data_IF_166753726229
#
_entry.id   IF_166753726229
#
_cell.length_a   1.000
_cell.length_b   1.000
_cell.length_c   1.000
_cell.angle_alpha   90.00
_cell.angle_beta   90.00
_cell.angle_gamma   90.00
#
_symmetry.space_group_name_H-M   'P 1'
#
loop_
_entity.id
_entity.type
_entity.pdbx_description
1 polymer ?
#
# COMPACT_ATOMS: atom_id res chain seq x y z
N UNK A 1 -24.41 4.59 -39.77
CA UNK A 1 -24.65 3.23 -40.36
C UNK A 1 -23.54 2.15 -40.77
N UNK A 2 -22.74 1.42 -40.46
CA UNK A 2 -23.89 0.55 -39.78
C UNK A 2 -23.00 -0.19 -38.40
N UNK A 3 -23.44 -0.47 -36.63
CA UNK A 3 -23.36 -1.26 -36.03
C UNK A 3 -21.75 -1.89 -35.84
N UNK A 4 -20.82 -1.46 -35.31
CA UNK A 4 -20.69 -2.59 -33.96
C UNK A 4 -20.63 -2.07 -33.03
N UNK A 5 -21.63 -3.12 -32.19
CA UNK A 5 -21.71 -3.44 -30.60
C UNK A 5 -20.77 -3.67 -29.96
N UNK A 6 -19.99 -2.83 -28.91
CA UNK A 6 -19.06 -2.86 -28.49
C UNK A 6 -19.48 -4.09 -27.66
N UNK A 7 -19.27 -5.20 -27.61
CA UNK A 7 -19.70 -5.57 -26.25
C UNK A 7 -18.71 -5.67 -25.44
N UNK A 8 -19.09 -5.31 -24.16
CA UNK A 8 -18.58 -4.99 -22.64
C UNK A 8 -17.50 -5.83 -22.94
N UNK A 9 -16.02 -5.49 -22.77
CA UNK A 9 -14.98 -6.08 -22.76
C UNK A 9 -15.01 -6.12 -20.81
N UNK A 10 -15.36 -7.29 -20.61
CA UNK A 10 -15.33 -7.94 -19.39
C UNK A 10 -13.42 -8.56 -19.05
N UNK A 11 -13.10 -8.44 -20.06
CA UNK A 11 -11.48 -9.33 -19.52
C UNK A 11 -10.92 -8.73 -20.24
N UNK A 12 -9.67 -8.54 -19.20
CA UNK A 12 -8.50 -7.82 -19.35
C UNK A 12 -7.06 -9.18 -19.84
N UNK A 13 -6.44 -8.72 -20.50
CA UNK A 13 -5.17 -10.10 -20.75
C UNK A 13 -3.92 -9.23 -20.39
N UNK A 14 -3.61 -9.62 -19.19
CA UNK A 14 -2.18 -9.17 -18.88
C UNK A 14 -0.87 -10.11 -19.65
N UNK A 15 -0.68 -9.44 -20.13
CA UNK A 15 0.77 -9.98 -21.47
C UNK A 15 2.50 -9.93 -20.95
N UNK A 16 2.29 -9.32 -19.50
CA UNK A 16 3.63 -8.69 -18.36
C UNK A 16 4.06 -10.59 -18.17
N UNK A 17 2.77 -11.33 -18.09
CA UNK A 17 3.53 -12.77 -17.69
C UNK A 17 4.25 -13.39 -19.43
N UNK A 18 3.61 -13.11 -20.41
CA UNK A 18 4.30 -13.69 -21.61
C UNK A 18 5.87 -13.56 -21.24
N UNK A 19 6.48 -12.67 -21.03
CA UNK A 19 8.01 -12.40 -20.71
C UNK A 19 8.72 -13.17 -19.52
N UNK A 20 7.81 -13.68 -18.30
CA UNK A 20 8.38 -14.37 -17.28
C UNK A 20 8.44 -15.91 -18.11
N UNK A 21 7.73 -16.25 -19.06
CA UNK A 21 7.23 -17.93 -18.97
C UNK A 21 8.10 -18.78 -18.71
N UNK A 22 9.52 -18.52 -19.49
CA UNK A 22 10.47 -19.23 -19.74
C UNK A 22 11.38 -19.79 -18.28
N UNK A 23 10.45 -18.84 -17.24
CA UNK A 23 11.20 -18.97 -15.36
C UNK A 23 10.30 -19.26 -14.60
N UNK A 24 8.98 -19.32 -15.06
CA UNK A 24 7.44 -19.62 -14.39
C UNK A 24 7.40 -20.76 -13.76
N UNK A 25 8.44 -21.63 -13.19
CA UNK A 25 8.06 -22.15 -12.32
C UNK A 25 9.67 -22.37 -11.17
N UNK A 26 10.15 -21.92 -11.71
CA UNK A 26 11.27 -20.86 -10.63
C UNK A 26 10.05 -19.75 -9.77
N UNK A 27 9.95 -18.64 -10.52
CA UNK A 27 9.16 -17.58 -9.90
C UNK A 27 7.74 -18.41 -8.79
N UNK A 28 7.45 -19.00 -8.97
CA UNK A 28 6.12 -19.38 -8.33
C UNK A 28 6.51 -20.20 -7.34
N UNK A 29 7.53 -21.25 -7.17
CA UNK A 29 8.19 -21.23 -5.47
C UNK A 29 8.83 -20.35 -5.23
N UNK A 30 9.53 -19.61 -6.28
CA UNK A 30 9.95 -17.86 -5.20
C UNK A 30 8.64 -17.48 -4.05
N UNK A 31 8.37 -16.89 -5.29
CA UNK A 31 6.16 -16.06 -4.96
C UNK A 31 5.85 -16.75 -3.74
N UNK A 32 5.36 -18.33 -3.71
CA UNK A 32 5.20 -18.91 -2.63
C UNK A 32 5.68 -19.01 -1.55
N UNK A 33 6.99 -19.09 -1.24
CA UNK A 33 7.67 -19.36 -0.28
C UNK A 33 7.47 -17.48 0.41
N UNK A 34 7.76 -16.71 -0.28
CA UNK A 34 7.61 -15.36 0.39
C UNK A 34 6.41 -15.20 0.65
N UNK A 35 5.57 -15.44 0.36
CA UNK A 35 3.96 -15.96 0.63
C UNK A 35 3.91 -16.37 2.14
N UNK A 36 4.18 -17.88 2.09
CA UNK A 36 4.55 -18.61 3.74
C UNK A 36 5.09 -17.96 4.43
N UNK A 37 6.22 -17.09 3.87
CA UNK A 37 7.22 -16.45 5.27
C UNK A 37 6.30 -15.41 5.73
N UNK A 38 6.07 -14.08 5.19
CA UNK A 38 4.83 -13.37 5.55
C UNK A 38 3.83 -13.50 6.30
N UNK A 39 2.88 -14.66 5.75
CA UNK A 39 2.28 -15.19 6.77
C UNK A 39 2.54 -15.70 7.90
N UNK A 40 3.65 -16.96 7.84
CA UNK A 40 4.29 -16.79 9.17
C UNK A 40 4.65 -15.88 10.24
N UNK A 41 6.14 -14.74 9.70
CA UNK A 41 6.15 -14.12 10.37
C UNK A 41 5.31 -13.04 10.99
N UNK A 42 4.52 -12.81 10.28
CA UNK A 42 3.31 -11.81 10.62
C UNK A 42 2.36 -12.02 11.74
N UNK A 43 2.09 -13.75 11.69
CA UNK A 43 0.70 -13.80 12.37
C UNK A 43 1.96 -14.27 13.82
N UNK A 44 2.92 -14.27 13.69
CA UNK A 44 3.72 -15.49 15.18
C UNK A 44 4.19 -13.44 16.01
N UNK A 45 4.59 -12.59 15.10
CA UNK A 45 4.63 -11.40 15.90
C UNK A 45 2.77 -10.75 16.18
N UNK A 46 1.89 -11.11 15.69
CA UNK A 46 0.58 -10.74 16.13
C UNK A 46 0.52 -12.00 17.57
N UNK A 47 0.68 -13.02 17.18
CA UNK A 47 0.70 -13.47 18.56
C UNK A 47 1.27 -13.63 19.52
N UNK A 48 2.38 -13.06 19.56
CA UNK A 48 3.38 -12.76 20.52
C UNK A 48 3.07 -11.29 20.88
N UNK A 49 2.38 -10.60 20.61
CA UNK A 49 1.54 -9.19 20.65
C UNK A 49 0.02 -9.61 21.90
N UNK A 50 -0.52 -10.78 20.97
CA UNK A 50 -1.76 -10.86 21.90
C UNK A 50 -1.25 -11.63 23.11
N UNK A 51 -0.43 -12.83 23.46
CA UNK A 51 -0.30 -13.67 24.73
C UNK A 51 0.35 -12.58 25.53
N UNK A 52 1.76 -11.69 25.27
CA UNK A 52 1.98 -10.90 26.28
C UNK A 52 1.16 -9.68 27.11
N UNK A 53 0.93 -9.73 27.73
CA UNK A 53 -0.33 -8.72 28.62
C UNK A 53 0.44 -7.24 28.45
N UNK A 54 2.36 -7.43 29.50
CA UNK A 54 2.82 -6.63 28.94
C UNK A 54 3.24 -5.64 27.76
N UNK A 55 2.40 -6.09 26.69
CA UNK A 55 2.74 -5.20 25.32
C UNK A 55 1.20 -4.76 25.00
N UNK A 56 0.22 -5.04 26.21
CA UNK A 56 -0.82 -4.12 26.02
C UNK A 56 -1.05 -2.92 26.11
N UNK A 57 0.24 -1.57 25.55
CA UNK A 57 0.54 -0.81 25.16
C UNK A 57 -0.31 -0.10 23.73
N UNK A 58 -0.57 0.66 23.83
CA UNK A 58 -1.25 1.42 22.33
C UNK A 58 -0.77 1.65 20.88
N UNK A 59 0.85 1.86 21.29
CA UNK A 59 1.89 1.23 19.86
C UNK A 59 1.87 -0.21 19.68
N UNK A 60 1.44 -1.37 20.36
CA UNK A 60 1.36 -2.39 19.52
C UNK A 60 -0.03 -2.44 19.06
N UNK A 61 -0.81 -2.04 19.55
CA UNK A 61 -2.41 -1.98 18.76
C UNK A 61 -2.10 -1.63 17.34
N UNK A 62 -1.81 -0.07 17.13
CA UNK A 62 -1.40 -0.03 16.00
C UNK A 62 -0.36 -0.83 15.11
N UNK A 63 0.64 -1.78 15.38
CA UNK A 63 1.74 -2.56 15.26
C UNK A 63 0.90 -3.50 14.57
N UNK A 64 -0.31 -4.20 15.56
CA UNK A 64 -0.56 -5.71 15.39
C UNK A 64 -2.08 -5.03 13.90
N UNK A 65 -2.31 -4.08 13.89
CA UNK A 65 -3.43 -3.46 12.44
C UNK A 65 -2.47 -3.23 11.05
N UNK A 66 -0.95 -3.14 11.50
CA UNK A 66 -0.35 -2.95 10.11
C UNK A 66 0.50 -4.50 9.79
N UNK A 67 0.55 -5.12 10.66
CA UNK A 67 0.46 -6.80 10.56
C UNK A 67 -0.54 -7.54 9.57
N UNK A 68 -2.07 -6.84 10.39
CA UNK A 68 -3.36 -7.16 9.78
C UNK A 68 -3.48 -7.04 8.61
N UNK A 69 -2.59 -5.70 8.30
CA UNK A 69 -2.84 -4.70 6.89
C UNK A 69 -1.76 -5.46 5.66
N UNK A 70 -0.65 -5.86 6.35
CA UNK A 70 0.15 -7.08 5.23
C UNK A 70 -0.07 -8.43 5.19
N UNK A 71 -0.68 -8.76 6.03
CA UNK A 71 -1.31 -10.31 5.88
C UNK A 71 -2.53 -10.44 4.85
N UNK A 72 -3.32 -9.18 4.87
CA UNK A 72 -4.68 -9.02 4.22
C UNK A 72 -4.41 -8.41 2.76
N UNK A 73 -3.21 -7.66 2.69
CA UNK A 73 -2.39 -7.22 1.35
C UNK A 73 -1.85 -8.70 0.65
N UNK A 74 -1.16 -9.17 1.41
CA UNK A 74 -0.29 -10.34 0.79
C UNK A 74 -1.61 -11.73 0.38
N UNK A 75 -2.64 -11.96 0.89
CA UNK A 75 -3.53 -12.91 0.75
C UNK A 75 -4.60 -12.31 -0.62
N UNK A 76 -4.71 -10.97 -0.69
CA UNK A 76 -5.29 -10.32 -2.78
C UNK A 76 -3.97 -10.30 -3.33
N UNK A 77 -2.94 -10.42 -3.05
CA UNK A 77 -1.76 -10.26 -4.14
C UNK A 77 -1.44 -12.18 -4.59
N UNK A 78 -1.01 -12.70 -3.22
CA UNK A 78 0.20 -13.86 -4.07
C UNK A 78 -1.43 -14.90 -4.55
N UNK A 79 -2.04 -15.00 -4.10
CA UNK A 79 -2.95 -16.10 -4.79
C UNK A 79 -3.07 -15.75 -5.98
N UNK A 80 -3.28 -14.63 -6.20
CA UNK A 80 -3.76 -14.57 -8.11
C UNK A 80 -2.61 -14.75 -8.68
N UNK A 81 -1.49 -14.00 -8.46
CA UNK A 81 0.13 -14.28 -8.64
C UNK A 81 0.18 -15.07 -9.25
N UNK A 82 -0.15 -16.33 -7.97
CA UNK A 82 0.40 -17.59 -7.93
C UNK A 82 -0.10 -18.61 -9.32
N UNK A 83 -1.79 -18.38 -9.21
CA UNK A 83 -2.39 -18.51 -10.21
C UNK A 83 -2.28 -18.22 -11.63
N UNK A 84 -2.08 -16.89 -11.96
CA UNK A 84 -1.31 -16.33 -12.97
C UNK A 84 -0.33 -16.67 -13.57
N UNK A 85 0.21 -17.22 -12.76
CA UNK A 85 2.29 -17.55 -13.51
C UNK A 85 1.93 -19.31 -13.39
N UNK A 86 1.01 -20.29 -12.83
CA UNK A 86 0.59 -21.41 -13.68
C UNK A 86 -0.41 -21.54 -14.65
N UNK A 87 -0.95 -20.51 -14.51
CA UNK A 87 -1.95 -20.34 -16.07
C UNK A 87 -1.34 -19.88 -17.20
N UNK A 88 -0.18 -18.95 -17.07
CA UNK A 88 0.89 -18.53 -17.94
C UNK A 88 2.03 -19.55 -18.38
N UNK A 89 2.04 -20.82 -18.04
CA UNK A 89 2.27 -21.80 -18.62
C UNK A 89 1.32 -22.59 -19.58
N UNK A 90 -0.01 -22.36 -19.50
CA UNK A 90 -0.93 -22.97 -20.17
C UNK A 90 -1.62 -21.95 -20.91
N UNK A 91 -1.53 -21.02 -21.58
CA UNK A 91 -2.15 -19.63 -22.43
C UNK A 91 -1.64 -18.52 -22.07
N UNK A 92 -2.88 -17.77 -22.04
CA UNK A 92 -3.27 -16.54 -22.57
C UNK A 92 -4.05 -15.45 -20.97
N UNK A 93 -3.19 -14.89 -19.58
CA UNK A 93 -4.21 -14.57 -18.25
C UNK A 93 -5.23 -13.81 -18.76
N UNK A 94 -6.76 -13.97 -18.77
CA UNK A 94 -7.54 -13.21 -18.51
C UNK A 94 -7.81 -12.77 -17.32
N UNK A 95 -8.16 -11.55 -16.62
CA UNK A 95 -8.62 -11.17 -15.75
C UNK A 95 -10.09 -9.95 -15.44
N UNK A 96 -10.88 -10.66 -15.18
CA UNK A 96 -12.33 -9.89 -14.86
C UNK A 96 -11.83 -8.24 -14.59
N UNK A 97 -12.18 -7.64 -15.23
CA UNK A 97 -11.90 -5.83 -15.38
C UNK A 97 -12.26 -6.03 -13.71
N UNK A 98 -13.56 -6.38 -12.83
CA UNK A 98 -14.16 -6.36 -11.56
C UNK A 98 -12.66 -6.75 -10.95
N UNK A 99 -12.57 -7.69 -10.87
CA UNK A 99 -11.84 -8.76 -10.36
C UNK A 99 -10.42 -7.73 -9.97
N UNK A 100 -9.93 -6.77 -10.98
CA UNK A 100 -9.09 -5.86 -11.21
C UNK A 100 -8.66 -4.51 -10.42
N UNK A 101 -10.33 -4.22 -10.66
CA UNK A 101 -10.60 -2.65 -10.11
C UNK A 101 -10.50 -3.09 -7.90
N UNK A 102 -11.23 -4.35 -7.65
CA UNK A 102 -10.87 -5.07 -6.77
C UNK A 102 -9.99 -5.02 -5.80
N UNK A 103 -9.05 -5.30 -6.58
CA UNK A 103 -8.01 -5.90 -6.29
C UNK A 103 -6.95 -4.92 -6.06
N UNK A 104 -7.07 -3.51 -6.74
CA UNK A 104 -6.54 -2.42 -6.74
C UNK A 104 -6.76 -1.42 -5.49
N UNK A 105 -8.30 -1.92 -5.26
CA UNK A 105 -8.75 -0.95 -4.33
C UNK A 105 -8.20 -1.68 -2.81
N UNK A 106 -8.72 -2.52 -2.55
CA UNK A 106 -7.79 -3.31 -1.53
C UNK A 106 -6.10 -3.39 -1.50
N UNK A 107 -5.65 -3.38 -2.15
CA UNK A 107 -3.82 -2.96 -1.79
C UNK A 107 -4.06 -1.62 -1.48
N UNK A 108 -4.16 -0.53 -2.43
CA UNK A 108 -4.02 1.00 -2.30
C UNK A 108 -4.82 1.48 -0.97
N UNK A 109 -5.42 1.22 -0.92
CA UNK A 109 -6.48 1.43 0.39
C UNK A 109 -5.86 0.69 2.18
N UNK A 110 -5.27 -0.53 1.75
CA UNK A 110 -4.33 -1.35 2.98
C UNK A 110 -3.14 -0.68 2.91
N UNK A 111 -2.64 -0.28 1.79
CA UNK A 111 -0.88 0.36 1.38
C UNK A 111 -1.28 1.92 2.43
N UNK A 112 -2.18 2.56 1.86
CA UNK A 112 -2.60 4.42 2.71
C UNK A 112 -2.88 4.14 4.19
N UNK A 113 -4.11 3.16 4.27
CA UNK A 113 -3.44 2.83 5.97
C UNK A 113 -2.98 2.51 6.73
N UNK A 114 -1.77 1.57 5.77
CA UNK A 114 -0.25 1.24 6.76
C UNK A 114 0.68 2.70 6.89
N UNK A 115 0.71 3.55 5.98
CA UNK A 115 0.89 5.17 6.72
C UNK A 115 0.47 5.59 7.30
N UNK A 116 -0.62 5.60 7.07
CA UNK A 116 -1.65 5.99 8.22
C UNK A 116 -0.90 6.03 9.77
N UNK A 117 -0.82 4.29 9.87
CA UNK A 117 -0.78 3.74 11.33
C UNK A 117 0.64 3.79 11.22
N UNK A 118 1.53 4.08 10.69
CA UNK A 118 2.97 5.04 10.64
C UNK A 118 2.74 5.88 11.30
N UNK A 119 2.62 6.89 10.73
CA UNK A 119 1.89 8.20 11.33
C UNK A 119 1.54 8.38 12.67
N UNK A 120 0.45 7.43 12.86
CA UNK A 120 0.17 7.46 14.47
C UNK A 120 1.20 6.63 15.43
N UNK A 121 1.42 5.92 14.89
CA UNK A 121 2.94 5.14 15.76
C UNK A 121 3.95 6.37 16.33
N UNK A 122 4.08 6.85 15.12
CA UNK A 122 5.10 8.09 15.38
C UNK A 122 4.86 9.05 16.17
N UNK A 123 3.56 9.43 16.20
CA UNK A 123 2.70 10.64 17.31
C UNK A 123 2.60 10.07 18.42
N UNK A 124 2.33 8.55 18.77
CA UNK A 124 2.55 7.90 19.94
C UNK A 124 3.32 8.09 20.68
N UNK A 125 4.34 7.59 19.78
CA UNK A 125 6.05 7.60 20.45
C UNK A 125 6.57 9.05 20.50
N UNK A 126 6.55 10.22 19.83
CA UNK A 126 6.33 11.42 20.47
C UNK A 126 5.88 12.53 21.58
N UNK A 127 4.43 11.77 21.91
CA UNK A 127 3.31 12.44 22.99
C UNK A 127 4.57 11.61 24.24
N UNK A 128 4.21 10.08 24.04
CA UNK A 128 5.32 9.62 25.02
C UNK A 128 6.76 9.89 25.61
N UNK A 129 7.56 10.54 24.85
CA UNK A 129 8.86 10.93 25.27
C UNK A 129 8.87 12.76 25.13
N UNK A 130 7.95 13.16 24.33
CA UNK A 130 8.44 14.99 24.71
C UNK A 130 7.24 15.55 25.38
N UNK A 131 6.34 14.94 25.64
CA UNK A 131 5.28 15.59 26.67
C UNK A 131 4.31 14.22 27.53
N UNK A 132 5.02 13.83 28.44
CA UNK A 132 4.89 12.63 29.46
C UNK A 132 3.94 13.20 30.12
N UNK A 133 3.51 14.03 30.46
CA UNK A 133 2.63 14.63 31.45
C UNK A 133 1.19 14.68 30.83
N UNK A 134 1.34 15.02 29.67
CA UNK A 134 -0.38 15.09 28.64
C UNK A 134 -0.39 13.59 27.95
N UNK A 135 0.47 12.59 27.94
CA UNK A 135 0.05 11.64 27.39
C UNK A 135 -0.72 10.90 27.81
N UNK A 136 -1.41 10.74 29.30
CA UNK A 136 -2.18 9.97 29.99
C UNK A 136 -3.26 10.54 29.53
N UNK A 137 -3.47 12.16 28.91
CA UNK A 137 -4.86 12.79 29.20
C UNK A 137 -4.70 12.68 28.26
N UNK A 138 -3.96 13.09 26.84
CA UNK A 138 -4.41 12.74 25.47
C UNK A 138 -4.33 11.53 24.31
N UNK A 139 -3.69 10.16 25.19
CA UNK A 139 -3.89 8.68 24.57
C UNK A 139 -4.81 8.25 25.54
N UNK A 140 -6.16 8.35 25.15
CA UNK A 140 -6.98 7.35 25.97
C UNK A 140 -7.32 6.22 25.04
N UNK A 141 -7.92 4.97 25.73
CA UNK A 141 -8.26 3.98 24.85
C UNK A 141 -9.01 3.87 23.73
N UNK A 142 -10.41 4.38 23.71
CA UNK A 142 -11.19 5.39 23.15
C UNK A 142 -10.86 6.13 21.99
N UNK A 143 -9.86 6.92 22.21
CA UNK A 143 -9.14 8.16 21.26
C UNK A 143 -8.67 6.83 20.37
N UNK A 144 -8.01 5.74 20.77
CA UNK A 144 -6.45 4.92 20.17
C UNK A 144 -7.54 4.31 19.15
N UNK A 145 -8.96 3.41 19.13
CA UNK A 145 -9.88 2.88 18.53
C UNK A 145 -10.31 3.52 17.25
N UNK A 146 -10.67 5.38 17.98
CA UNK A 146 -10.90 6.08 17.44
C UNK A 146 -10.18 6.27 15.82
N UNK A 147 -8.51 6.57 16.03
CA UNK A 147 -7.26 6.40 15.30
C UNK A 147 -7.57 5.47 14.46
N UNK A 148 -7.37 3.94 15.00
CA UNK A 148 -7.56 2.99 14.11
C UNK A 148 -8.82 2.80 12.94
N UNK A 149 -9.66 3.60 14.02
CA UNK A 149 -10.92 3.68 12.21
C UNK A 149 -10.80 4.78 11.68
N UNK A 150 -10.30 5.66 11.59
CA UNK A 150 -9.85 6.61 10.88
C UNK A 150 -8.67 6.49 10.12
N UNK A 151 -7.79 5.68 10.51
CA UNK A 151 -6.02 5.00 9.76
C UNK A 151 -6.60 4.13 8.71
N UNK A 152 -7.83 3.05 8.58
CA UNK A 152 -8.73 2.50 7.64
C UNK A 152 -9.88 3.17 7.20
N UNK A 153 -10.38 4.27 7.83
CA UNK A 153 -11.50 4.35 6.69
C UNK A 153 -11.25 5.62 5.77
N UNK A 154 -10.05 6.90 5.88
CA UNK A 154 -9.79 7.93 5.44
C UNK A 154 -9.22 7.04 3.70
N UNK A 155 -7.63 6.28 3.56
CA UNK A 155 -7.51 5.78 2.74
C UNK A 155 -9.20 5.14 2.11
N UNK A 156 -9.28 4.42 2.55
CA UNK A 156 -10.90 3.34 2.36
C UNK A 156 -11.59 4.48 1.52
N UNK A 157 -11.90 5.46 1.81
CA UNK A 157 -12.89 6.47 0.78
C UNK A 157 -12.16 7.55 -0.12
N UNK A 158 -11.30 7.60 0.18
CA UNK A 158 -9.94 8.64 -1.36
C UNK A 158 -9.71 7.70 -2.12
N UNK A 159 -9.15 6.65 -1.80
CA UNK A 159 -8.78 5.30 -2.97
C UNK A 159 -10.04 4.84 -3.63
N UNK A 160 -11.73 4.63 -2.71
CA UNK A 160 -12.62 4.09 -3.14
C UNK A 160 -13.28 5.26 -4.35
N UNK A 161 -13.05 6.38 -3.83
CA UNK A 161 -13.49 7.50 -5.08
C UNK A 161 -12.69 7.36 -6.40
N UNK A 162 -11.45 7.28 -6.50
CA UNK A 162 -10.54 6.80 -6.79
C UNK A 162 -10.82 5.55 -8.38
N UNK A 163 -10.97 4.91 -7.26
CA UNK A 163 -11.96 3.45 -8.11
C UNK A 163 -12.71 3.27 -8.50
N UNK A 164 -13.84 4.23 -7.88
CA UNK A 164 -15.55 4.43 -8.68
C UNK A 164 -14.62 5.48 -9.70
N UNK A 165 -14.44 6.33 -9.61
CA UNK A 165 -14.35 7.14 -11.03
C UNK A 165 -13.45 6.16 -12.16
N UNK A 166 -12.27 5.28 -12.04
CA UNK A 166 -11.71 4.65 -12.38
C UNK A 166 -12.72 3.52 -13.34
N UNK A 167 -13.89 3.03 -12.92
CA UNK A 167 -14.60 2.13 -13.21
C UNK A 167 -15.31 2.24 -14.03
N UNK A 168 -15.66 3.71 -14.19
CA UNK A 168 -16.71 4.71 -15.21
C UNK A 168 -15.98 4.91 -16.80
N UNK A 169 -14.67 4.78 -16.71
CA UNK A 169 -14.08 5.06 -18.28
C UNK A 169 -14.12 3.77 -18.74
N UNK A 170 -14.61 4.30 -19.91
CA UNK A 170 -14.33 3.21 -21.34
C UNK A 170 -13.37 3.26 -21.49
N UNK A 171 -12.55 1.48 -21.60
CA UNK A 171 -11.60 1.26 -22.34
C UNK A 171 -11.39 1.25 -23.39
N UNK A 172 -10.37 1.04 -23.92
CA UNK A 172 -10.25 1.16 -25.86
C UNK A 172 -9.29 0.21 -25.79
N UNK A 173 -8.43 -0.07 -24.98
CA UNK A 173 -7.43 -1.54 -24.81
C UNK A 173 -7.38 -2.08 -23.62
N UNK A 174 -7.55 -3.78 -24.17
CA UNK A 174 -7.97 -4.87 -22.95
C UNK A 174 -6.45 -5.52 -23.08
N UNK A 175 -5.41 -4.96 -23.24
CA UNK A 175 -4.13 -5.81 -22.84
C UNK A 175 -3.08 -4.61 -22.17
N UNK A 176 -2.92 -5.54 -21.09
CA UNK A 176 -2.13 -4.77 -19.81
C UNK A 176 -0.90 -5.38 -19.61
N UNK A 177 0.32 -4.65 -20.19
CA UNK A 177 1.50 -4.94 -20.29
C UNK A 177 1.90 -5.13 -18.64
N UNK A 178 1.31 -5.58 -18.02
CA UNK A 178 1.86 -5.69 -16.38
C UNK A 178 1.70 -7.11 -15.87
N UNK A 179 2.04 -7.19 -14.76
CA UNK A 179 1.69 -8.62 -14.02
C UNK A 179 0.94 -8.44 -12.95
N UNK A 180 0.59 -7.02 -12.96
CA UNK A 180 -0.58 -7.11 -11.68
C UNK A 180 -1.25 -5.84 -12.08
N UNK A 181 -2.69 -5.71 -11.47
CA UNK A 181 -3.98 -5.10 -11.57
C UNK A 181 -3.65 -3.24 -10.93
N UNK A 182 -4.00 -2.29 -11.30
CA UNK A 182 -3.50 -1.16 -10.84
C UNK A 182 -4.43 -0.16 -11.47
N UNK A 183 -5.00 0.91 -10.66
CA UNK A 183 -5.85 1.72 -10.93
C UNK A 183 -5.36 2.88 -12.55
N UNK A 184 -3.93 3.00 -12.15
CA UNK A 184 -3.13 4.09 -13.06
C UNK A 184 -2.98 3.40 -14.33
N UNK A 185 -2.70 1.79 -14.35
CA UNK A 185 -2.82 0.64 -15.78
C UNK A 185 -4.39 1.23 -16.04
N UNK A 186 -5.44 1.04 -15.38
CA UNK A 186 -6.70 1.16 -16.12
C UNK A 186 -6.90 2.24 -16.31
N UNK A 187 -6.43 3.67 -16.08
CA UNK A 187 -6.38 4.60 -16.77
C UNK A 187 -5.89 5.18 -17.83
N UNK A 188 -4.95 4.49 -17.98
CA UNK A 188 -4.00 4.60 -19.55
C UNK A 188 -4.29 3.87 -20.15
N UNK A 189 -5.21 2.70 -20.21
CA UNK A 189 -6.01 2.01 -20.91
C UNK A 189 -6.88 2.61 -21.92
N UNK A 190 -7.74 3.72 -21.10
CA UNK A 190 -9.06 3.92 -20.98
C UNK A 190 -8.78 4.90 -22.56
N UNK A 191 -9.71 5.19 -23.45
CA UNK A 191 -9.65 5.81 -24.56
C UNK A 191 -9.32 7.48 -24.51
N UNK A 192 -8.58 7.87 -23.22
CA UNK A 192 -8.40 9.28 -23.01
C UNK A 192 -9.63 10.04 -23.05
N UNK A 193 -9.62 11.22 -22.72
CA UNK A 193 -10.31 12.53 -22.53
C UNK A 193 -10.45 13.08 -21.62
N UNK A 194 -11.73 14.49 -20.80
CA UNK A 194 -11.49 15.07 -19.34
C UNK A 194 -11.36 13.71 -18.34
N UNK A 195 -12.70 13.07 -18.48
CA UNK A 195 -12.78 12.25 -17.41
C UNK A 195 -11.47 10.87 -17.16
N UNK A 196 -10.49 10.82 -17.87
CA UNK A 196 -9.49 10.08 -17.79
C UNK A 196 -8.11 11.18 -17.58
N UNK A 197 -7.67 11.88 -17.82
CA UNK A 197 -7.06 13.35 -17.23
C UNK A 197 -7.46 13.23 -16.01
N UNK A 198 -8.71 13.93 -15.31
CA UNK A 198 -9.77 14.19 -13.60
C UNK A 198 -9.26 12.52 -12.94
N UNK A 199 -9.23 11.78 -13.55
CA UNK A 199 -9.20 10.18 -12.90
C UNK A 199 -7.80 10.07 -12.97
N UNK A 200 -7.02 10.25 -13.34
CA UNK A 200 -5.68 10.66 -13.13
C UNK A 200 -4.68 11.15 -12.75
N UNK A 201 -5.09 12.59 -12.57
CA UNK A 201 -4.45 14.01 -11.51
C UNK A 201 -5.18 13.55 -10.21
N UNK A 202 -6.53 13.49 -10.10
CA UNK A 202 -6.91 13.04 -8.69
C UNK A 202 -6.14 11.59 -8.40
N UNK A 203 -6.27 10.57 -8.98
CA UNK A 203 -5.62 9.63 -8.30
C UNK A 203 -3.57 9.70 -7.63
N UNK A 204 -2.92 10.80 -8.30
CA UNK A 204 -1.78 11.09 -8.72
C UNK A 204 -1.46 12.12 -7.39
N UNK A 205 -2.65 12.85 -6.89
CA UNK A 205 -2.99 13.95 -5.74
C UNK A 205 -3.21 12.90 -4.58
N UNK A 206 -4.22 12.05 -4.13
CA UNK A 206 -4.39 11.66 -3.10
C UNK A 206 -3.47 10.54 -2.98
N UNK A 207 -2.52 9.75 -3.93
CA UNK A 207 -1.87 8.94 -3.42
C UNK A 207 -0.23 10.07 -3.11
N UNK A 208 -0.16 11.17 -3.69
CA UNK A 208 0.58 11.85 -2.98
C UNK A 208 0.46 12.56 -1.95
N UNK A 209 -0.67 12.19 -1.40
CA UNK A 209 -1.32 13.20 0.02
C UNK A 209 -0.93 11.96 0.81
N UNK A 210 -1.39 10.98 0.75
CA UNK A 210 -2.21 9.87 1.61
C UNK A 210 -0.29 9.23 1.87
N UNK A 211 0.62 9.60 0.76
CA UNK A 211 1.93 9.09 1.21
C UNK A 211 3.08 9.97 1.95
N UNK A 212 2.99 11.31 1.23
CA UNK A 212 4.26 12.19 1.43
C UNK A 212 3.21 12.69 2.97
N UNK A 213 2.42 12.98 3.17
CA UNK A 213 2.31 13.69 4.63
C UNK A 213 2.30 12.81 5.62
N UNK A 214 2.07 11.50 5.83
CA UNK A 214 2.51 10.92 6.69
C UNK A 214 3.56 10.65 6.34
N UNK A 215 4.33 10.43 5.83
CA UNK A 215 5.71 10.67 5.55
C UNK A 215 6.69 11.52 6.12
N UNK A 216 6.77 12.61 5.81
CA UNK A 216 7.37 13.84 5.87
C UNK A 216 6.64 14.09 7.93
N UNK A 217 5.55 13.82 8.19
CA UNK A 217 5.10 13.49 9.25
C UNK A 217 5.78 12.59 10.74
N UNK A 218 6.12 11.36 10.31
CA UNK A 218 6.73 10.45 10.41
C UNK A 218 8.57 10.81 10.52
N UNK A 219 9.13 11.27 9.64
CA UNK A 219 10.35 11.87 9.55
C UNK A 219 10.63 13.36 10.45
N UNK A 220 9.94 13.91 10.86
CA UNK A 220 9.94 15.15 11.35
C UNK A 220 9.40 14.47 12.59
N UNK A 221 8.65 14.01 13.34
CA UNK A 221 8.45 13.34 15.10
C UNK A 221 9.59 12.43 15.17
N UNK A 222 10.27 11.69 14.21
CA UNK A 222 11.38 11.04 14.86
C UNK A 222 13.02 12.27 14.32
N UNK A 223 12.52 12.84 14.03
CA UNK A 223 14.10 13.55 14.07
C UNK A 223 13.80 14.38 15.27
N UNK A 224 12.59 15.11 15.90
CA UNK A 224 12.46 15.58 17.19
C UNK A 224 12.92 15.07 18.09
N UNK A 225 12.55 13.62 17.90
CA UNK A 225 12.76 12.31 19.18
C UNK A 225 14.39 12.04 19.05
N UNK A 226 15.13 11.91 18.15
CA UNK A 226 16.24 12.03 17.88
C UNK A 226 17.13 13.38 18.50
N UNK A 227 16.83 14.38 18.17
CA UNK A 227 17.13 15.67 18.54
C UNK A 227 17.11 15.89 19.68
N UNK A 228 16.05 15.12 20.94
CA UNK A 228 15.96 15.69 22.06
C UNK A 228 16.73 14.19 23.01
N UNK A 229 16.82 13.08 22.29
CA UNK A 229 17.42 11.82 22.69
C UNK A 229 19.37 12.26 22.94
N UNK A 230 19.26 12.70 22.11
CA UNK A 230 20.87 13.55 21.38
C UNK A 230 21.59 14.44 22.22
N UNK A 231 20.08 15.38 22.98
CA UNK A 231 20.44 16.29 24.05
C UNK A 231 20.74 16.05 25.60
N UNK A 232 20.68 14.35 25.72
CA UNK A 232 20.35 13.86 26.43
C UNK A 232 21.23 13.12 26.72
N UNK A 233 21.52 12.26 27.88
CA UNK A 233 22.63 11.45 28.38
C UNK A 233 23.20 9.89 27.04
N UNK A 234 24.57 9.88 26.84
CA UNK A 234 24.72 8.67 25.61
C UNK A 234 23.94 7.52 25.75
N UNK A 235 23.18 7.00 26.84
CA UNK A 235 22.95 5.65 27.12
C UNK A 235 21.55 5.97 27.33
N UNK A 236 20.74 7.17 27.16
CA UNK A 236 19.01 7.19 26.43
C UNK A 236 19.47 7.27 25.00
N UNK A 237 20.36 7.91 24.31
CA UNK A 237 20.55 8.03 23.01
C UNK A 237 20.77 6.88 22.04
N UNK A 238 22.09 5.89 22.71
CA UNK A 238 21.95 4.86 22.33
C UNK A 238 20.49 3.48 22.41
N UNK A 239 19.67 3.83 23.59
CA UNK A 239 18.52 2.80 23.54
C UNK A 239 17.33 3.45 22.24
N UNK A 240 17.48 4.75 22.06
CA UNK A 240 16.09 5.68 21.46
C UNK A 240 17.08 5.15 19.51
N UNK A 241 17.93 5.53 19.90
CA UNK A 241 18.81 4.83 18.20
C UNK A 241 18.29 3.13 18.02
N UNK A 242 18.18 2.55 18.93
CA UNK A 242 17.95 1.33 18.62
C UNK A 242 16.38 0.71 18.26
N UNK A 243 15.90 1.78 18.68
CA UNK A 243 14.38 1.75 18.75
C UNK A 243 13.59 2.26 17.60
N UNK A 244 14.20 3.18 17.16
CA UNK A 244 14.12 3.95 15.68
C UNK A 244 14.31 3.85 14.84
N UNK A 245 15.53 3.11 14.41
CA UNK A 245 16.54 2.80 13.51
C UNK A 245 15.54 1.93 12.21
N UNK A 246 15.10 0.66 12.96
CA UNK A 246 13.79 -0.33 12.22
C UNK A 246 12.87 0.44 11.60
N UNK A 247 12.19 0.99 12.50
CA UNK A 247 11.09 1.98 11.79
C UNK A 247 11.45 3.63 10.86
N UNK A 248 12.54 4.04 10.65
CA UNK A 248 13.61 4.60 9.59
C UNK A 248 13.59 3.93 8.96
N UNK A 249 13.97 2.61 8.61
CA UNK A 249 14.67 1.57 7.90
C UNK A 249 13.21 1.05 6.78
N UNK A 250 12.08 0.84 7.57
CA UNK A 250 11.16 0.21 6.97
C UNK A 250 10.54 1.62 6.29
N UNK A 251 10.98 2.36 7.15
CA UNK A 251 10.01 3.56 5.84
C UNK A 251 10.76 4.35 4.86
N UNK A 252 12.09 4.47 4.99
CA UNK A 252 13.19 4.53 4.19
C UNK A 252 12.78 3.11 2.84
N UNK A 253 13.51 1.72 3.23
CA UNK A 253 12.58 0.95 2.56
C UNK A 253 11.18 1.39 1.25
N UNK A 254 9.95 1.33 2.25
CA UNK A 254 8.97 1.74 1.54
C UNK A 254 8.97 3.13 0.61
N UNK A 255 9.87 4.32 0.93
CA UNK A 255 10.07 5.28 0.26
C UNK A 255 10.73 5.21 -1.18
N UNK A 256 11.60 4.25 -1.23
CA UNK A 256 11.90 3.79 -2.15
C UNK A 256 11.54 3.29 -3.15
N UNK A 257 10.46 1.81 -2.40
CA UNK A 257 9.58 1.63 -3.62
C UNK A 257 8.40 2.44 -4.00
N UNK A 258 8.30 3.18 -3.10
CA UNK A 258 7.15 4.61 -3.96
C UNK A 258 7.77 5.30 -5.17
N UNK A 259 9.23 5.44 -5.14
CA UNK A 259 10.21 6.58 -6.23
C UNK A 259 10.18 5.89 -7.40
N UNK A 260 10.02 4.70 -7.48
CA UNK A 260 10.04 3.62 -8.21
C UNK A 260 8.47 4.11 -9.10
N UNK A 261 7.60 3.61 -8.16
CA UNK A 261 5.64 3.92 -8.47
C UNK A 261 5.75 5.02 -9.11
N UNK A 262 6.30 6.16 -8.64
CA UNK A 262 5.90 7.78 -9.23
C UNK A 262 6.89 8.05 -10.18
N UNK A 263 8.06 7.71 -10.40
CA UNK A 263 8.72 7.88 -11.57
C UNK A 263 7.91 6.66 -12.80
N UNK A 264 7.27 5.65 -12.42
CA UNK A 264 6.72 4.99 -13.55
C UNK A 264 5.51 5.68 -13.40
N UNK A 265 4.52 6.35 -12.83
CA UNK A 265 3.26 6.96 -13.37
C UNK A 265 3.82 8.54 -13.84
N UNK A 266 4.87 8.96 -13.46
CA UNK A 266 5.27 10.11 -14.55
C UNK A 266 5.68 9.66 -15.75
N UNK A 267 6.28 8.69 -15.84
CA UNK A 267 6.12 7.87 -16.90
C UNK A 267 5.51 7.42 -18.30
N UNK A 268 4.07 7.21 -17.35
CA UNK A 268 3.17 7.03 -18.11
C UNK A 268 1.98 8.07 -18.25
N UNK A 269 1.93 9.23 -18.02
CA UNK A 269 1.45 10.59 -17.87
C UNK A 269 1.94 11.32 -19.53
N UNK A 270 3.71 11.20 -19.06
CA UNK A 270 4.07 11.59 -20.48
C UNK A 270 4.22 11.04 -21.62
N UNK A 271 4.26 9.77 -21.75
CA UNK A 271 3.98 9.15 -22.73
C UNK A 271 2.47 9.66 -23.20
N UNK A 272 1.53 10.17 -22.40
CA UNK A 272 0.24 10.45 -22.79
C UNK A 272 0.21 12.03 -23.21
N UNK A 273 1.18 12.37 -23.32
CA UNK A 273 1.49 14.11 -23.47
C UNK A 273 2.43 13.64 -24.98
N UNK A 274 2.83 13.08 -25.56
CA UNK A 274 3.46 12.96 -26.78
C UNK A 274 2.38 11.51 -28.01
N UNK A 275 1.35 11.46 -27.47
CA UNK A 275 0.51 10.62 -28.24
C UNK A 275 -0.51 11.78 -28.51
#
# INVERSE_FOLDING_TARGET
MTSAGFNVTSSLTLVGFSSLSGHSSLLFFVFLLLYLFVLFSDSLVIYIICSQRALHRPMFAFVASVLLNSLTASTVFYPKLLSDLLLSGAGLVQVSRTLCLCQSFFVSSLGGSSFMLLSAMAFDRYLSICHPMHYAVLVTPAKVVLMLLLCWMLPSILVGVSTLLASRLPLCRAQLNRVYCDIYSLVSLSCGGAEAQLSGIYGLLITAVIIFLPATFVLFSYAKILFICLRRSRSFSSKALQTCLPHLLVFFNYSISLKEVFTHVKRLLRGRRDS
#
